data_IF_545468888290
#
_entry.id   IF_545468888290
#
_cell.length_a   1.000
_cell.length_b   1.000
_cell.length_c   1.000
_cell.angle_alpha   90.00
_cell.angle_beta   90.00
_cell.angle_gamma   90.00
#
_symmetry.space_group_name_H-M   'P 1'
#
loop_
_entity.id
_entity.type
_entity.pdbx_description
1 polymer ?
#
# COMPACT_ATOMS: atom_id res chain seq x y z
N UNK A 1 -24.08 27.45 13.51
CA UNK A 1 -23.11 27.54 12.73
C UNK A 1 -21.98 28.86 13.61
N UNK A 2 -21.36 28.21 14.21
CA UNK A 2 -20.31 29.43 14.90
C UNK A 2 -18.98 29.83 13.91
N UNK A 3 -18.84 31.51 13.07
CA UNK A 3 -17.78 31.57 13.03
C UNK A 3 -16.79 32.34 13.94
N UNK A 4 -16.16 31.57 13.71
CA UNK A 4 -14.58 32.10 14.93
C UNK A 4 -13.85 32.93 14.27
N UNK A 5 -14.48 34.20 14.26
CA UNK A 5 -13.48 35.40 13.88
C UNK A 5 -12.10 35.71 14.65
N UNK A 6 -11.01 35.24 14.13
CA UNK A 6 -9.88 35.18 14.59
C UNK A 6 -9.22 36.79 14.68
N UNK A 7 -9.17 37.53 15.71
CA UNK A 7 -8.52 38.86 16.21
C UNK A 7 -7.53 38.71 15.68
N UNK A 8 -7.30 39.65 14.07
CA UNK A 8 -6.60 40.54 13.93
C UNK A 8 -4.91 40.57 14.84
N UNK A 9 -3.96 40.38 14.37
CA UNK A 9 -2.84 40.05 14.94
C UNK A 9 -2.07 41.56 14.24
N UNK A 10 -1.66 42.47 14.76
CA UNK A 10 -0.64 43.53 14.19
C UNK A 10 0.22 42.97 13.29
N UNK A 11 0.98 42.93 12.12
CA UNK A 11 1.90 42.69 11.57
C UNK A 11 3.44 43.43 11.72
N UNK A 12 3.40 44.42 12.58
CA UNK A 12 4.24 44.91 13.25
C UNK A 12 4.67 44.73 14.53
N UNK A 13 3.73 44.60 15.42
CA UNK A 13 3.93 44.20 16.54
C UNK A 13 3.53 43.14 17.56
N UNK A 14 2.86 42.62 16.55
CA UNK A 14 2.17 40.92 16.83
C UNK A 14 1.66 40.77 17.71
N UNK A 15 1.24 41.69 18.45
CA UNK A 15 0.13 41.72 19.50
C UNK A 15 -1.68 41.69 18.54
N UNK A 16 -2.37 41.15 19.00
CA UNK A 16 -3.72 41.18 18.89
C UNK A 16 -4.40 42.64 18.67
N UNK A 17 -4.72 42.76 17.74
CA UNK A 17 -5.50 44.17 17.84
C UNK A 17 -7.29 43.92 17.96
N UNK A 18 -7.32 44.56 19.31
CA UNK A 18 -8.29 45.22 19.58
C UNK A 18 -9.05 46.70 18.63
N UNK A 19 -10.33 46.40 18.47
CA UNK A 19 -10.76 47.75 17.48
C UNK A 19 -9.62 49.17 17.15
N UNK A 20 -8.95 49.68 18.33
CA UNK A 20 -8.08 50.28 18.55
C UNK A 20 -6.46 49.83 19.30
N UNK A 21 -5.53 49.82 18.41
CA UNK A 21 -4.25 49.93 18.52
C UNK A 21 -3.46 50.31 18.29
N UNK A 22 -2.48 51.23 18.76
CA UNK A 22 -1.35 52.59 18.59
C UNK A 22 0.04 51.59 18.61
N UNK A 23 0.27 50.80 18.01
CA UNK A 23 2.44 50.57 18.28
C UNK A 23 2.81 51.45 18.24
N UNK A 24 3.45 51.68 19.40
CA UNK A 24 4.45 52.37 19.75
C UNK A 24 5.89 51.99 19.65
N UNK A 25 6.20 52.44 18.06
CA UNK A 25 7.60 51.44 17.83
C UNK A 25 8.55 52.83 18.26
N UNK A 26 9.77 52.69 18.09
CA UNK A 26 10.77 53.54 18.68
C UNK A 26 11.02 54.56 17.52
N UNK A 27 10.89 55.97 17.82
CA UNK A 27 11.27 57.24 17.07
C UNK A 27 12.60 57.27 16.10
N UNK A 28 13.25 56.52 16.34
CA UNK A 28 14.79 56.58 15.86
C UNK A 28 15.21 56.09 14.85
N UNK A 29 14.32 55.71 14.06
CA UNK A 29 14.60 54.84 12.40
C UNK A 29 13.34 55.58 11.63
N UNK A 30 13.62 56.91 10.77
CA UNK A 30 13.00 57.20 9.49
C UNK A 30 13.26 56.29 8.45
N UNK A 31 11.74 55.42 8.26
CA UNK A 31 11.46 54.56 7.91
C UNK A 31 10.12 54.91 6.73
N UNK A 32 10.09 54.61 5.46
CA UNK A 32 9.56 54.77 4.25
C UNK A 32 7.94 54.52 4.53
N UNK A 33 7.11 55.35 4.91
CA UNK A 33 5.19 54.81 4.74
C UNK A 33 4.92 53.79 4.23
N UNK A 34 5.48 52.71 4.64
CA UNK A 34 4.52 51.29 3.70
C UNK A 34 3.03 51.07 4.09
N UNK A 35 1.94 51.25 3.23
CA UNK A 35 1.00 50.74 4.12
C UNK A 35 0.99 49.02 3.64
N UNK A 36 0.58 48.85 5.30
CA UNK A 36 0.32 47.49 5.79
C UNK A 36 -0.83 47.15 5.49
N UNK A 37 -0.79 45.84 4.11
CA UNK A 37 -1.92 45.54 3.61
C UNK A 37 -2.10 44.47 4.57
N UNK A 38 -3.60 44.99 5.32
CA UNK A 38 -4.18 43.72 6.06
C UNK A 38 -4.52 42.60 5.25
N UNK A 39 -4.24 41.09 5.00
CA UNK A 39 -4.46 40.14 4.29
C UNK A 39 -5.55 38.70 5.50
N UNK A 40 -6.79 39.35 5.72
CA UNK A 40 -7.47 38.31 6.45
C UNK A 40 -7.16 37.15 5.69
N UNK A 41 -7.11 36.51 6.60
CA UNK A 41 -6.82 34.88 6.31
C UNK A 41 -8.23 34.48 6.79
N UNK A 42 -9.30 33.98 6.31
CA UNK A 42 -10.42 33.43 6.50
C UNK A 42 -10.50 32.00 5.62
N UNK A 43 -9.83 30.96 6.94
CA UNK A 43 -10.45 29.92 6.98
C UNK A 43 -11.54 29.10 6.78
N UNK A 44 -12.52 29.06 5.50
CA UNK A 44 -13.43 28.35 5.37
C UNK A 44 -12.84 26.62 5.50
N UNK A 45 -13.37 26.38 6.72
CA UNK A 45 -13.59 24.86 7.02
C UNK A 45 -14.32 24.17 6.23
N UNK A 46 -15.68 24.38 5.27
CA UNK A 46 -16.33 23.42 5.21
C UNK A 46 -15.83 23.27 4.13
N UNK A 47 -16.32 21.25 3.95
CA UNK A 47 -16.19 20.31 2.55
C UNK A 47 -16.88 20.18 1.92
N UNK A 48 -17.09 20.27 0.19
CA UNK A 48 -17.82 19.75 -0.85
C UNK A 48 -18.58 18.57 -0.08
N UNK A 49 -19.63 17.83 0.48
CA UNK A 49 -19.97 16.84 0.68
C UNK A 49 -19.90 15.46 -0.66
N UNK A 50 -19.83 16.07 -1.76
CA UNK A 50 -19.65 15.14 -2.90
C UNK A 50 -18.30 14.94 -3.37
N UNK A 51 -17.48 15.70 -3.16
CA UNK A 51 -16.07 15.72 -3.99
C UNK A 51 -15.05 16.02 -2.44
N UNK A 52 -15.72 15.98 -1.30
CA UNK A 52 -14.59 15.61 -0.15
C UNK A 52 -13.68 16.92 -0.06
N UNK A 53 -13.23 18.16 -1.50
CA UNK A 53 -12.65 19.30 -1.63
C UNK A 53 -13.36 20.33 -0.09
N UNK A 54 -12.55 20.99 0.05
CA UNK A 54 -12.24 22.67 0.82
C UNK A 54 -13.48 23.60 -0.32
N UNK A 55 -14.97 23.43 0.42
CA UNK A 55 -15.65 24.79 -0.25
C UNK A 55 -14.88 25.92 -0.27
N UNK A 56 -14.42 26.17 -1.24
CA UNK A 56 -13.87 27.52 -1.60
C UNK A 56 -15.41 28.29 -2.10
N UNK A 57 -14.68 29.64 -2.09
CA UNK A 57 -16.02 30.90 -2.75
C UNK A 57 -16.38 30.20 -4.32
N UNK A 58 -15.10 29.54 -4.78
CA UNK A 58 -15.18 29.50 -6.40
C UNK A 58 -15.32 27.96 -6.54
N UNK A 59 -15.47 27.00 -5.39
CA UNK A 59 -15.45 25.64 -6.08
C UNK A 59 -16.50 25.28 -6.57
N UNK A 60 -16.45 24.73 -7.84
CA UNK A 60 -16.91 23.62 -8.97
C UNK A 60 -16.73 22.53 -8.66
N UNK A 61 -17.66 21.19 -7.99
CA UNK A 61 -17.29 20.50 -7.42
C UNK A 61 -17.32 19.60 -9.51
N UNK A 62 -16.20 19.64 -9.92
CA UNK A 62 -15.94 18.48 -11.33
C UNK A 62 -16.50 17.36 -10.91
N UNK A 63 -17.78 16.73 -10.85
CA UNK A 63 -18.22 15.33 -10.90
C UNK A 63 -17.27 14.25 -11.99
N UNK A 64 -16.03 13.67 -11.31
CA UNK A 64 -15.17 13.03 -12.00
C UNK A 64 -16.46 11.79 -12.34
N UNK A 65 -17.08 11.83 -13.12
CA UNK A 65 -17.91 10.51 -14.13
C UNK A 65 -17.32 9.18 -14.17
N UNK A 66 -18.12 8.31 -13.34
CA UNK A 66 -17.31 6.64 -13.33
C UNK A 66 -17.30 6.28 -14.70
N UNK A 67 -17.66 7.00 -15.88
CA UNK A 67 -17.36 6.25 -16.79
C UNK A 67 -16.04 5.76 -17.03
N UNK A 68 -14.93 5.89 -16.50
CA UNK A 68 -13.39 5.19 -17.29
C UNK A 68 -13.59 4.01 -16.55
N UNK A 69 -13.91 4.29 -15.05
CA UNK A 69 -13.97 2.71 -14.18
C UNK A 69 -15.36 1.75 -14.86
N UNK A 70 -16.09 2.17 -15.33
CA UNK A 70 -16.86 1.36 -15.81
C UNK A 70 -16.22 0.75 -17.33
N UNK A 71 -16.28 1.44 -18.40
CA UNK A 71 -15.43 1.48 -19.33
C UNK A 71 -14.78 0.28 -19.05
N UNK A 72 -13.32 0.78 -18.08
CA UNK A 72 -12.42 -0.49 -17.75
C UNK A 72 -12.78 -1.89 -17.16
N UNK A 73 -13.98 -1.56 -16.04
CA UNK A 73 -14.83 -3.15 -15.27
C UNK A 73 -15.26 -3.73 -16.76
N UNK A 74 -16.07 -3.05 -18.01
CA UNK A 74 -16.35 -3.37 -18.99
C UNK A 74 -15.59 -4.91 -19.91
N UNK A 75 -14.01 -4.17 -20.29
CA UNK A 75 -12.98 -4.63 -20.83
C UNK A 75 -12.52 -5.57 -20.28
N UNK A 76 -12.69 -5.65 -18.67
CA UNK A 76 -12.44 -6.53 -17.44
C UNK A 76 -12.85 -8.17 -18.15
N UNK A 77 -14.48 -7.72 -18.05
CA UNK A 77 -15.23 -8.91 -18.54
C UNK A 77 -14.79 -9.42 -19.85
N UNK A 78 -15.02 -8.73 -20.90
CA UNK A 78 -14.33 -9.51 -22.37
C UNK A 78 -13.42 -10.09 -22.45
N UNK A 79 -12.62 -9.34 -21.65
CA UNK A 79 -11.11 -10.45 -21.60
C UNK A 79 -11.18 -11.43 -21.07
N UNK A 80 -11.78 -11.69 -20.01
CA UNK A 80 -12.20 -13.08 -19.19
C UNK A 80 -13.13 -13.66 -20.32
N UNK A 81 -13.80 -13.28 -20.67
CA UNK A 81 -14.97 -13.94 -21.26
C UNK A 81 -13.71 -14.69 -22.55
N UNK A 82 -13.31 -13.48 -23.09
CA UNK A 82 -12.39 -14.80 -24.28
C UNK A 82 -11.53 -15.43 -24.37
N UNK A 83 -10.98 -15.31 -22.56
CA UNK A 83 -9.99 -16.48 -22.47
C UNK A 83 -10.79 -17.52 -21.67
N UNK A 84 -12.19 -17.80 -21.54
CA UNK A 84 -12.76 -18.83 -20.73
C UNK A 84 -13.33 -19.24 -22.07
N UNK A 85 -13.75 -18.95 -23.99
CA UNK A 85 -13.86 -19.45 -24.60
C UNK A 85 -12.62 -20.04 -25.47
N UNK A 86 -11.54 -19.31 -25.15
CA UNK A 86 -10.36 -19.79 -25.77
C UNK A 86 -9.71 -21.36 -25.20
N UNK A 87 -10.10 -21.21 -23.85
CA UNK A 87 -9.73 -22.64 -22.83
C UNK A 87 -10.92 -23.45 -22.83
N UNK A 88 -12.17 -23.30 -23.40
CA UNK A 88 -13.42 -23.86 -23.82
C UNK A 88 -12.58 -24.85 -25.51
N UNK A 89 -12.45 -24.06 -26.43
CA UNK A 89 -11.60 -24.34 -27.88
C UNK A 89 -10.76 -25.15 -27.70
N UNK A 90 -9.78 -25.01 -26.73
CA UNK A 90 -8.59 -26.28 -26.36
C UNK A 90 -9.27 -27.11 -25.89
N UNK A 91 -9.76 -27.46 -25.21
CA UNK A 91 -10.54 -28.75 -24.11
C UNK A 91 -11.17 -29.28 -24.81
N UNK A 92 -12.08 -29.11 -25.98
CA UNK A 92 -13.00 -29.59 -27.06
C UNK A 92 -11.99 -29.88 -27.96
N UNK A 93 -11.07 -29.31 -28.46
CA UNK A 93 -10.06 -29.78 -29.54
C UNK A 93 -9.18 -30.87 -28.85
N UNK A 94 -8.83 -30.84 -27.65
CA UNK A 94 -7.91 -31.97 -27.25
C UNK A 94 -9.06 -33.44 -27.43
N UNK A 95 -10.40 -32.95 -26.62
CA UNK A 95 -11.29 -33.89 -26.43
C UNK A 95 -11.35 -34.49 -27.94
N UNK A 96 -11.41 -33.98 -29.02
CA UNK A 96 -11.16 -34.99 -30.67
C UNK A 96 -10.66 -35.38 -30.47
N UNK A 97 -8.72 -34.67 -30.25
CA UNK A 97 -8.24 -35.80 -30.93
C UNK A 97 -7.89 -36.81 -29.87
N UNK A 98 -8.38 -36.73 -28.48
CA UNK A 98 -8.19 -38.28 -27.78
C UNK A 98 -9.29 -39.45 -28.82
N UNK A 99 -10.49 -39.05 -29.49
CA UNK A 99 -11.60 -39.66 -29.79
C UNK A 99 -10.97 -39.95 -31.24
N UNK A 100 -10.43 -39.75 -32.36
CA UNK A 100 -9.56 -39.79 -33.22
C UNK A 100 -8.10 -40.14 -33.30
N UNK A 101 -7.82 -41.11 -32.58
CA UNK A 101 -6.55 -42.10 -31.98
C UNK A 101 -7.02 -43.24 -32.09
N UNK A 102 -7.10 -44.20 -32.74
CA UNK A 102 -7.48 -45.31 -33.09
C UNK A 102 -6.36 -45.77 -32.12
N UNK A 103 -7.06 -46.45 -30.92
CA UNK A 103 -6.42 -47.33 -30.09
C UNK A 103 -5.33 -48.20 -31.05
N UNK A 104 -4.13 -48.35 -31.22
CA UNK A 104 -3.12 -48.77 -31.72
C UNK A 104 -3.40 -49.85 -30.65
N UNK A 105 -3.27 -51.10 -31.20
CA UNK A 105 -3.74 -52.49 -30.48
C UNK A 105 -2.19 -52.43 -29.55
N UNK A 106 -1.68 -52.48 -28.53
CA UNK A 106 -0.71 -52.54 -27.64
C UNK A 106 -0.37 -54.25 -27.59
N UNK A 107 0.66 -54.18 -28.65
CA UNK A 107 1.48 -55.96 -28.75
C UNK A 107 1.71 -55.66 -27.48
N UNK A 108 1.46 -57.38 -26.58
CA UNK A 108 1.72 -57.75 -25.02
C UNK A 108 3.88 -58.01 -25.63
N UNK A 109 4.62 -57.31 -24.89
CA UNK A 109 5.86 -57.40 -24.71
C UNK A 109 6.70 -58.59 -24.64
N UNK A 110 7.21 -58.83 -26.05
CA UNK A 110 7.66 -60.46 -26.15
C UNK A 110 8.90 -60.32 -25.78
N UNK A 111 9.15 -61.64 -24.98
CA UNK A 111 10.64 -61.36 -24.16
C UNK A 111 11.47 -61.35 -24.71
N UNK A 112 12.93 -60.89 -24.55
CA UNK A 112 14.15 -60.82 -25.08
C UNK A 112 14.91 -62.03 -25.24
N UNK A 113 14.62 -62.47 -26.82
CA UNK A 113 15.50 -63.67 -27.38
C UNK A 113 16.71 -63.15 -27.87
N UNK A 114 17.87 -64.41 -26.99
CA UNK A 114 19.47 -63.71 -27.31
C UNK A 114 19.83 -64.53 -28.71
N UNK A 115 19.38 -64.02 -30.29
CA UNK A 115 20.23 -64.12 -31.23
C UNK A 115 20.68 -63.61 -32.46
N UNK A 116 21.44 -62.88 -33.24
CA UNK A 116 21.98 -62.55 -33.93
C UNK A 116 21.03 -61.03 -34.41
N UNK A 117 22.32 -60.32 -34.23
CA UNK A 117 22.80 -58.91 -34.77
C UNK A 117 22.18 -58.66 -36.21
N UNK A 118 21.18 -58.34 -36.70
CA UNK A 118 21.03 -57.88 -38.53
C UNK A 118 21.28 -56.35 -37.82
N UNK A 119 22.01 -55.87 -38.98
CA UNK A 119 22.11 -54.86 -38.86
C UNK A 119 20.84 -53.28 -39.14
N UNK A 120 20.14 -53.54 -38.04
CA UNK A 120 19.30 -52.33 -37.47
C UNK A 120 19.49 -51.49 -36.24
N UNK A 121 20.34 -49.87 -37.16
CA UNK A 121 20.14 -49.12 -36.26
C UNK A 121 19.85 -48.98 -34.87
N UNK A 122 21.00 -48.59 -34.12
CA UNK A 122 21.24 -48.37 -32.26
C UNK A 122 20.43 -47.48 -32.40
N UNK A 123 18.99 -47.22 -31.88
CA UNK A 123 18.02 -46.22 -31.65
C UNK A 123 18.58 -45.17 -30.69
N UNK A 124 18.82 -43.99 -31.13
CA UNK A 124 19.96 -42.88 -30.58
C UNK A 124 18.89 -42.21 -29.71
N UNK A 125 18.87 -42.24 -28.46
CA UNK A 125 18.10 -41.61 -27.41
C UNK A 125 18.86 -40.11 -27.31
N UNK A 126 17.50 -39.31 -27.73
CA UNK A 126 18.13 -37.75 -27.56
C UNK A 126 17.86 -37.13 -26.31
N UNK A 127 17.14 -37.78 -24.97
CA UNK A 127 16.98 -37.36 -23.68
C UNK A 127 18.52 -37.50 -22.72
N UNK A 128 19.39 -38.53 -23.54
CA UNK A 128 20.76 -38.83 -23.04
C UNK A 128 21.74 -38.37 -23.64
N UNK A 129 21.95 -38.21 -24.59
CA UNK A 129 22.36 -37.08 -25.73
C UNK A 129 23.53 -36.17 -25.23
N UNK A 130 24.49 -35.95 -24.66
CA UNK A 130 25.45 -35.19 -24.67
C UNK A 130 26.01 -34.55 -25.69
N UNK A 131 25.87 -35.05 -27.35
CA UNK A 131 26.87 -34.79 -28.03
C UNK A 131 26.29 -32.78 -28.21
N UNK A 132 27.12 -31.75 -28.61
CA UNK A 132 26.02 -30.84 -29.01
C UNK A 132 25.90 -30.73 -30.22
N UNK A 133 26.46 -31.12 -31.39
CA UNK A 133 26.63 -31.21 -32.63
C UNK A 133 25.80 -32.15 -33.01
N UNK A 134 25.17 -33.11 -32.61
CA UNK A 134 24.34 -34.15 -32.85
C UNK A 134 23.22 -33.66 -33.93
N UNK A 135 23.73 -34.28 -35.30
CA UNK A 135 23.15 -33.77 -36.36
C UNK A 135 21.45 -34.40 -36.78
N UNK A 136 21.20 -35.49 -35.77
CA UNK A 136 20.04 -35.63 -35.63
C UNK A 136 18.68 -34.73 -35.53
N UNK A 137 18.02 -34.79 -36.45
CA UNK A 137 16.42 -33.54 -35.86
C UNK A 137 15.71 -33.93 -34.98
N UNK A 138 15.56 -35.09 -34.38
CA UNK A 138 15.10 -35.40 -33.10
C UNK A 138 15.95 -34.76 -31.83
N UNK A 139 17.26 -34.69 -31.52
CA UNK A 139 17.77 -34.66 -30.84
C UNK A 139 17.95 -32.98 -30.80
N UNK A 140 18.18 -32.21 -32.27
CA UNK A 140 18.05 -30.47 -32.19
C UNK A 140 17.09 -30.22 -31.87
N UNK A 141 15.45 -30.43 -32.46
CA UNK A 141 13.76 -30.28 -31.59
C UNK A 141 14.26 -30.38 -29.95
N UNK A 142 14.44 -31.89 -29.61
CA UNK A 142 14.61 -31.99 -27.95
C UNK A 142 15.28 -30.99 -27.31
N UNK A 143 16.32 -30.57 -27.69
CA UNK A 143 17.29 -29.39 -27.31
C UNK A 143 16.71 -27.89 -27.08
N UNK A 144 16.26 -27.38 -28.67
CA UNK A 144 15.71 -26.08 -28.68
C UNK A 144 14.60 -26.06 -28.22
N UNK A 145 13.49 -27.19 -27.81
CA UNK A 145 12.06 -27.00 -27.17
C UNK A 145 12.89 -27.59 -25.82
N UNK A 146 13.72 -27.68 -25.29
CA UNK A 146 14.15 -28.05 -23.51
C UNK A 146 14.82 -26.59 -23.16
N UNK A 147 15.35 -26.16 -24.08
CA UNK A 147 15.86 -24.72 -24.12
C UNK A 147 15.29 -23.42 -23.83
N UNK A 148 14.11 -23.71 -24.72
CA UNK A 148 13.14 -22.50 -24.47
C UNK A 148 12.09 -22.85 -23.56
N UNK A 149 11.75 -24.12 -22.91
CA UNK A 149 11.26 -24.38 -22.01
C UNK A 149 12.36 -23.84 -20.65
N UNK A 150 13.38 -23.94 -20.48
CA UNK A 150 13.85 -23.46 -19.36
C UNK A 150 13.91 -21.92 -19.66
N UNK A 151 13.78 -21.29 -20.35
CA UNK A 151 14.01 -20.04 -20.68
C UNK A 151 12.85 -19.48 -20.31
N UNK A 152 11.43 -20.14 -20.76
CA UNK A 152 10.21 -19.65 -20.19
C UNK A 152 9.86 -20.02 -19.02
N UNK A 153 10.78 -20.93 -18.14
CA UNK A 153 10.31 -21.26 -16.91
C UNK A 153 11.15 -20.34 -16.05
N UNK A 154 12.15 -19.58 -16.32
CA UNK A 154 12.77 -18.82 -15.77
C UNK A 154 12.27 -17.50 -16.01
N UNK A 155 11.66 -16.97 -16.62
CA UNK A 155 10.59 -15.98 -16.78
C UNK A 155 9.50 -15.77 -16.21
N UNK A 156 9.02 -16.76 -16.03
CA UNK A 156 7.78 -17.41 -15.42
C UNK A 156 8.05 -16.76 -13.83
N UNK A 157 9.02 -17.90 -13.44
CA UNK A 157 9.43 -17.75 -12.38
C UNK A 157 10.50 -16.63 -11.83
N UNK A 158 10.79 -15.82 -12.39
CA UNK A 158 11.35 -14.34 -11.93
C UNK A 158 9.69 -13.17 -11.89
N UNK A 159 9.17 -13.56 -12.49
CA UNK A 159 7.79 -12.86 -12.68
C UNK A 159 6.57 -12.81 -11.37
N UNK A 160 6.54 -14.77 -11.20
CA UNK A 160 6.39 -14.62 -9.85
C UNK A 160 6.64 -14.26 -8.43
N UNK A 161 8.18 -14.11 -8.30
CA UNK A 161 9.14 -13.76 -7.36
C UNK A 161 8.89 -12.20 -7.17
N UNK A 162 8.86 -11.62 -8.47
CA UNK A 162 9.05 -10.26 -8.03
C UNK A 162 7.37 -9.83 -7.99
N UNK A 163 6.13 -10.11 -8.72
CA UNK A 163 4.78 -9.98 -7.96
C UNK A 163 4.70 -10.55 -6.49
N UNK A 164 5.03 -11.61 -6.01
CA UNK A 164 5.03 -11.68 -5.08
C UNK A 164 5.42 -11.12 -3.70
N UNK A 165 6.89 -11.02 -4.01
CA UNK A 165 7.63 -9.76 -3.06
C UNK A 165 7.06 -7.82 -3.06
N UNK A 166 6.19 -7.89 -4.13
CA UNK A 166 5.31 -6.45 -4.67
C UNK A 166 4.18 -6.93 -3.55
N UNK A 167 3.71 -8.54 -3.72
CA UNK A 167 2.20 -8.44 -2.49
C UNK A 167 2.74 -8.37 -1.14
N UNK A 168 4.00 -9.07 -0.81
CA UNK A 168 4.77 -8.92 0.58
C UNK A 168 4.85 -7.37 1.04
N UNK A 169 5.18 -6.88 0.55
CA UNK A 169 5.87 -5.22 0.94
C UNK A 169 4.20 -4.39 0.56
N UNK A 170 3.49 -4.63 0.28
CA UNK A 170 2.18 -4.37 0.23
C UNK A 170 1.01 -4.49 1.44
N UNK A 171 1.58 -5.76 2.00
CA UNK A 171 1.34 -6.16 3.03
C UNK A 171 1.66 -5.74 4.27
N UNK A 172 3.59 -6.10 3.75
CA UNK A 172 4.51 -5.34 4.93
C UNK A 172 3.83 -3.46 5.26
N UNK A 173 3.37 -3.24 4.85
CA UNK A 173 2.90 -2.29 5.79
C UNK A 173 1.22 -2.54 6.42
N UNK A 174 1.95 -2.85 7.91
CA UNK A 174 0.64 -2.72 8.91
C UNK A 174 0.71 -1.09 8.94
N UNK A 175 -0.58 -0.63 8.41
CA UNK A 175 -0.84 0.49 9.66
C UNK A 175 -0.99 0.08 10.49
N UNK A 176 -0.01 -0.50 11.23
CA UNK A 176 0.09 -0.46 12.64
C UNK A 176 -0.81 1.47 12.96
N UNK A 177 -1.67 1.61 12.76
CA UNK A 177 -2.67 2.66 13.19
C UNK A 177 -2.18 1.24 14.83
N UNK A 178 -1.38 2.39 15.71
CA UNK A 178 -1.34 2.28 17.31
C UNK A 178 -2.93 2.58 17.17
N UNK A 179 -3.13 1.33 18.34
CA UNK A 179 -4.73 1.90 18.52
C UNK A 179 -4.76 2.85 19.30
N UNK A 180 -5.45 3.94 18.94
CA UNK A 180 -5.56 5.37 19.30
C UNK A 180 -6.02 5.12 20.72
N UNK A 181 -5.02 5.02 21.87
CA UNK A 181 -5.49 4.63 23.20
C UNK A 181 -6.52 5.46 23.79
N UNK A 182 -7.61 5.47 24.37
CA UNK A 182 -8.09 6.53 25.10
C UNK A 182 -7.53 7.14 25.96
N UNK A 183 -8.04 8.63 26.46
CA UNK A 183 -7.32 9.67 27.52
C UNK A 183 -7.47 8.48 28.97
N UNK A 184 -8.43 7.93 28.76
CA UNK A 184 -8.53 7.15 29.88
C UNK A 184 -7.57 6.08 30.11
N UNK A 185 -7.39 5.74 29.24
CA UNK A 185 -6.58 4.08 28.97
C UNK A 185 -5.37 4.86 29.36
N UNK A 186 -4.83 5.71 28.60
CA UNK A 186 -3.40 6.29 29.19
C UNK A 186 -3.41 6.74 30.52
N UNK A 187 -4.01 7.20 31.17
CA UNK A 187 -3.96 7.65 32.91
C UNK A 187 -4.15 6.13 33.81
N UNK A 188 -4.64 4.72 33.04
CA UNK A 188 -5.03 3.75 33.69
C UNK A 188 -3.51 3.19 33.80
N UNK A 189 -2.68 3.13 32.60
CA UNK A 189 -1.36 2.07 32.14
C UNK A 189 -0.69 3.15 33.07
N UNK A 190 -0.81 4.36 33.32
CA UNK A 190 0.29 5.35 34.05
C UNK A 190 0.19 4.94 35.60
N UNK A 191 -1.36 5.03 35.85
CA UNK A 191 -1.45 4.77 37.54
C UNK A 191 -1.04 3.37 37.75
N UNK A 192 -0.62 2.04 36.51
CA UNK A 192 -0.44 1.30 37.30
C UNK A 192 0.99 1.03 37.08
N UNK A 193 1.86 2.08 36.25
CA UNK A 193 3.35 1.85 36.31
C UNK A 193 3.86 2.36 37.60
N UNK A 194 3.15 3.37 38.38
CA UNK A 194 3.72 3.46 39.44
C UNK A 194 2.81 3.25 40.62
N UNK A 195 2.83 1.76 40.93
CA UNK A 195 1.47 1.60 42.52
C UNK A 195 2.56 1.84 43.33
N UNK A 196 3.70 2.36 43.86
CA UNK A 196 4.58 2.68 44.71
C UNK A 196 4.25 4.08 45.49
N UNK A 197 3.70 4.75 44.18
CA UNK A 197 3.37 6.31 44.39
C UNK A 197 1.87 6.91 44.54
N UNK A 198 1.22 5.45 44.72
CA UNK A 198 -0.13 5.54 45.08
C UNK A 198 -0.68 6.67 43.75
N UNK A 199 -0.84 6.86 42.66
CA UNK A 199 -1.33 7.94 41.66
C UNK A 199 -2.06 7.31 41.55
N UNK A 200 -3.37 8.54 41.28
CA UNK A 200 -4.67 8.65 41.26
C UNK A 200 -4.73 8.84 39.59
N UNK A 201 -5.87 8.28 38.92
CA UNK A 201 -6.17 8.87 37.78
C UNK A 201 -6.16 10.31 37.65
N UNK A 202 -7.02 11.03 38.06
CA UNK A 202 -7.29 12.08 38.39
C UNK A 202 -5.98 13.34 38.57
N UNK A 203 -4.92 12.63 39.07
CA UNK A 203 -3.87 13.54 39.03
C UNK A 203 -2.94 13.56 38.19
N UNK A 204 -3.48 12.51 37.20
CA UNK A 204 -2.79 12.98 35.45
C UNK A 204 -3.45 13.08 34.61
N UNK A 205 -2.32 14.47 33.97
CA UNK A 205 -2.85 15.50 33.19
C UNK A 205 -2.35 15.38 32.04
N UNK A 206 -2.80 14.58 30.97
CA UNK A 206 -2.14 14.88 29.60
C UNK A 206 -2.21 16.27 28.59
N UNK A 207 -0.93 16.54 28.66
CA UNK A 207 -1.13 17.96 27.99
C UNK A 207 -1.14 17.66 26.05
N UNK A 208 -1.65 18.55 25.70
CA UNK A 208 -1.99 19.02 24.00
C UNK A 208 -0.45 18.36 23.28
N UNK A 209 0.72 18.54 24.00
CA UNK A 209 1.81 18.52 23.38
C UNK A 209 2.55 17.16 23.34
N UNK A 210 1.52 16.19 23.90
CA UNK A 210 1.81 15.11 24.33
C UNK A 210 2.64 14.29 25.27
N UNK A 211 2.46 16.07 26.63
CA UNK A 211 3.81 15.22 27.68
C UNK A 211 2.32 14.50 29.15
N UNK A 212 3.03 13.97 29.51
CA UNK A 212 2.16 13.25 30.42
C UNK A 212 2.80 13.65 31.76
N UNK A 213 1.89 14.48 32.49
CA UNK A 213 2.12 15.07 33.77
C UNK A 213 1.36 15.11 35.26
N UNK A 214 2.28 14.28 36.05
CA UNK A 214 1.51 13.71 37.48
C UNK A 214 1.20 15.25 38.40
N UNK A 215 0.19 15.87 38.88
CA UNK A 215 -0.20 16.87 39.51
C UNK A 215 -0.29 16.35 40.33
N UNK A 216 0.03 16.38 41.64
CA UNK A 216 -0.14 15.83 43.09
C UNK A 216 -0.32 16.98 43.91
N UNK A 217 -0.64 18.34 43.23
CA UNK A 217 -1.58 19.59 43.92
C UNK A 217 -2.58 19.11 44.51
N UNK A 218 -3.33 18.65 44.12
CA UNK A 218 -4.99 18.12 44.91
C UNK A 218 -4.37 17.62 45.97
N UNK A 219 -3.73 16.43 46.37
CA UNK A 219 -3.42 16.01 47.21
C UNK A 219 -2.11 16.32 48.52
N UNK A 220 -1.28 17.13 47.89
CA UNK A 220 -0.76 18.08 48.98
C UNK A 220 -0.36 19.01 47.93
N UNK A 221 -1.04 20.27 48.26
CA UNK A 221 -0.81 21.56 47.68
C UNK A 221 0.83 22.02 48.09
N UNK A 222 1.61 21.93 48.36
CA UNK A 222 2.96 21.93 48.01
C UNK A 222 4.17 21.17 47.53
N UNK A 223 3.08 20.00 46.75
CA UNK A 223 4.00 19.04 45.49
C UNK A 223 4.23 20.08 44.32
N UNK A 224 5.43 19.77 43.48
CA UNK A 224 5.52 20.18 42.09
C UNK A 224 5.07 19.35 40.94
N UNK A 225 4.33 19.62 40.08
CA UNK A 225 4.06 18.99 39.29
C UNK A 225 5.56 17.98 38.30
N UNK A 226 4.86 16.74 38.06
CA UNK A 226 6.20 15.89 37.53
C UNK A 226 6.00 15.79 36.30
N UNK A 227 6.36 15.45 35.44
CA UNK A 227 6.70 15.61 34.03
C UNK A 227 7.48 13.92 33.56
N UNK A 228 6.58 12.53 33.82
CA UNK A 228 6.88 11.57 33.67
C UNK A 228 6.98 10.90 32.54
N UNK A 229 6.50 11.15 31.17
CA UNK A 229 6.83 11.25 29.85
C UNK A 229 5.95 11.72 28.75
N UNK A 230 5.87 11.30 27.70
CA UNK A 230 5.28 11.47 26.84
C UNK A 230 4.56 10.28 25.95
N UNK A 231 3.57 10.70 25.80
CA UNK A 231 2.48 10.01 24.60
C UNK A 231 2.91 10.25 23.29
N UNK A 232 2.92 9.74 22.50
CA UNK A 232 2.76 9.66 21.47
C UNK A 232 1.62 9.34 20.20
N UNK A 233 0.91 10.47 19.97
CA UNK A 233 -0.48 9.75 19.33
C UNK A 233 0.33 9.69 17.68
#
# INVERSE_FOLDING_TARGET
>A
MALKIQVLKCGTCGKPRGLTHTCVTRMDRKRKPGKTRLKPRVKVTATCRTCGKPRGLNHTCQISTDFKKRKAAAARRQAAERKRRQAARRKAAAAARRQNTPSKPRTPAAKPVPGKAGAGKAGHDYRTCKDTECRRYACQAWKEAYAEAMAIGLEDGYQQSYEQGRRESQQASPATGTPHMDERQIKAQVAEHFPDDNVREDEIVLKPNGDIVIDRRKTAAWAKPLVVGRWKN
#
